data_IF_600929493824
#
_entry.id   IF_600929493824
#
_cell.length_a   1.000
_cell.length_b   1.000
_cell.length_c   1.000
_cell.angle_alpha   90.00
_cell.angle_beta   90.00
_cell.angle_gamma   90.00
#
_symmetry.space_group_name_H-M   'P 1'
#
loop_
_entity.id
_entity.type
_entity.pdbx_description
1 polymer ?
#
# COMPACT_ATOMS: atom_id res chain seq x y z
N UNK A 1 -2.98 34.33 -1.10
CA UNK A 1 -3.32 33.77 -1.96
C UNK A 1 -2.38 32.16 -2.15
N UNK A 2 -2.27 31.36 -1.26
CA UNK A 2 -1.58 30.33 -1.66
C UNK A 2 -1.47 29.22 -0.30
N UNK A 3 -2.10 28.76 -0.26
CA UNK A 3 -2.24 27.67 0.70
C UNK A 3 -1.95 26.40 0.98
N UNK A 4 -1.90 25.50 -0.45
CA UNK A 4 -2.24 24.61 -0.54
C UNK A 4 -0.99 23.96 -1.39
N UNK A 5 0.55 24.16 -1.09
CA UNK A 5 1.26 23.62 -1.93
C UNK A 5 1.06 21.63 -1.02
N UNK A 6 0.52 21.15 -1.75
CA UNK A 6 0.64 19.35 -1.18
C UNK A 6 2.18 18.75 -1.02
N UNK A 7 2.59 18.72 -0.56
CA UNK A 7 3.79 18.50 -0.64
C UNK A 7 3.96 16.50 -0.92
N UNK A 8 4.76 16.86 -2.25
CA UNK A 8 5.06 15.25 -2.36
C UNK A 8 5.73 14.53 -2.00
N UNK A 9 5.11 13.41 -1.22
CA UNK A 9 5.66 12.75 -0.45
C UNK A 9 5.98 10.92 -0.83
N UNK A 10 6.93 10.49 -0.65
CA UNK A 10 7.65 9.19 -1.52
C UNK A 10 7.11 7.95 -0.29
N UNK A 11 6.32 7.18 -0.46
CA UNK A 11 5.48 6.40 0.33
C UNK A 11 6.42 5.08 0.61
N UNK A 12 6.78 4.67 -0.53
CA UNK A 12 7.30 3.34 -0.86
C UNK A 12 8.46 3.90 -1.88
N UNK A 13 9.74 3.46 -2.34
CA UNK A 13 10.52 3.57 -3.07
C UNK A 13 11.62 2.08 -3.12
N UNK A 14 11.46 1.79 -4.77
CA UNK A 14 12.17 0.70 -5.10
C UNK A 14 12.48 -0.41 -4.51
N UNK A 15 10.91 -1.13 -4.07
CA UNK A 15 10.50 -2.06 -3.99
C UNK A 15 10.65 -3.33 -5.01
N UNK A 16 10.65 -4.76 -4.51
CA UNK A 16 10.93 -5.73 -5.09
C UNK A 16 10.36 -6.66 -3.95
N UNK A 17 8.91 -7.76 -4.77
CA UNK A 17 8.82 -8.78 -4.32
C UNK A 17 7.81 -9.94 -5.11
N UNK A 18 8.08 -11.45 -4.91
CA UNK A 18 7.12 -11.67 -5.64
C UNK A 18 6.33 -12.58 -4.43
N UNK A 19 5.47 -13.04 -4.48
CA UNK A 19 4.29 -13.79 -3.51
C UNK A 19 4.13 -15.13 -4.47
N UNK A 20 4.47 -16.58 -4.23
CA UNK A 20 3.90 -17.73 -4.53
C UNK A 20 2.76 -17.94 -4.49
N UNK A 21 2.01 -18.68 -5.06
CA UNK A 21 0.54 -19.94 -4.83
C UNK A 21 0.92 -20.02 -3.58
N UNK A 22 -0.37 -20.21 -2.39
CA UNK A 22 -0.02 -21.16 -1.35
C UNK A 22 0.79 -20.28 -0.01
N UNK A 23 1.50 -18.75 -0.47
CA UNK A 23 2.01 -18.28 0.85
C UNK A 23 1.45 -17.51 1.38
N UNK A 24 2.00 -17.19 2.48
CA UNK A 24 1.34 -16.34 3.34
C UNK A 24 2.76 -15.02 3.75
N UNK A 25 2.32 -13.94 3.58
CA UNK A 25 3.29 -12.85 3.68
C UNK A 25 2.48 -11.93 4.39
N UNK A 26 3.23 -11.32 5.21
CA UNK A 26 2.48 -10.32 6.36
C UNK A 26 3.91 -9.05 5.69
N UNK A 27 3.03 -7.83 5.56
CA UNK A 27 3.38 -6.57 5.45
C UNK A 27 3.59 -5.54 6.56
N UNK A 28 4.96 -5.79 7.47
CA UNK A 28 5.00 -4.80 8.60
C UNK A 28 5.88 -3.71 8.96
N UNK A 29 5.31 -2.65 9.90
CA UNK A 29 6.13 -1.95 9.77
C UNK A 29 5.44 -0.31 10.51
N UNK A 30 5.94 0.58 10.75
CA UNK A 30 5.57 2.01 11.70
C UNK A 30 4.35 2.08 10.66
N UNK A 31 3.15 3.23 11.64
CA UNK A 31 2.37 3.48 10.45
C UNK A 31 3.31 5.12 9.69
N UNK A 32 2.50 5.20 8.74
CA UNK A 32 3.19 5.80 7.83
C UNK A 32 4.34 5.47 6.81
N UNK A 33 4.52 3.88 7.26
CA UNK A 33 5.67 3.38 6.36
C UNK A 33 5.87 2.62 5.21
N UNK A 34 4.26 3.17 4.47
CA UNK A 34 3.78 2.68 3.02
C UNK A 34 2.74 1.54 2.92
N UNK A 35 2.60 0.98 4.32
CA UNK A 35 2.04 -0.25 3.77
C UNK A 35 0.48 -0.67 3.19
N UNK A 36 -0.30 -0.03 3.40
CA UNK A 36 -1.55 1.00 3.25
C UNK A 36 -1.32 0.90 1.38
N UNK A 37 -0.31 2.05 1.27
CA UNK A 37 0.19 2.26 -0.24
C UNK A 37 0.46 1.09 -0.78
N UNK A 38 1.09 -0.05 -0.49
CA UNK A 38 1.97 -1.17 -0.76
C UNK A 38 0.78 -2.23 -1.05
N UNK A 39 -0.07 -2.45 -0.41
CA UNK A 39 -1.60 -3.21 -0.07
C UNK A 39 -2.63 -2.85 -1.31
N UNK A 40 -2.78 -1.08 -1.55
CA UNK A 40 -3.34 -0.62 -2.54
C UNK A 40 -2.78 -0.49 -3.78
N UNK A 41 -1.65 -0.93 -4.06
CA UNK A 41 -0.60 -1.07 -5.03
C UNK A 41 -0.72 -2.31 -5.66
N UNK A 42 -1.10 -3.55 -4.94
CA UNK A 42 -0.86 -5.15 -5.09
C UNK A 42 -2.68 -5.33 -5.79
N UNK A 43 -3.50 -4.87 -4.98
CA UNK A 43 -5.12 -4.64 -5.50
C UNK A 43 -5.86 -3.56 -6.13
N UNK A 44 -4.45 -2.82 -7.11
CA UNK A 44 -5.09 -2.03 -8.31
C UNK A 44 -5.64 -0.85 -7.87
N UNK A 45 -5.82 -0.62 -6.90
CA UNK A 45 -6.25 0.88 -6.34
C UNK A 45 -5.92 1.77 -6.41
N UNK A 46 -4.58 2.17 -6.44
CA UNK A 46 -3.32 2.94 -6.75
C UNK A 46 -2.49 2.73 -8.01
N UNK A 47 -1.83 3.60 -8.85
CA UNK A 47 -1.69 3.50 -9.92
C UNK A 47 0.26 3.31 -9.11
N UNK A 48 1.08 2.53 -9.81
CA UNK A 48 2.63 2.60 -9.67
C UNK A 48 2.91 4.32 -10.30
N UNK A 49 3.84 4.75 -9.61
CA UNK A 49 4.46 6.10 -10.03
C UNK A 49 5.66 5.59 -11.23
N UNK A 50 6.06 4.58 -10.89
CA UNK A 50 7.33 4.21 -11.66
C UNK A 50 7.12 2.74 -11.37
N UNK A 51 7.55 1.28 -12.33
CA UNK A 51 7.99 0.24 -12.06
C UNK A 51 6.63 -0.45 -12.80
N UNK A 52 5.95 -1.74 -12.25
CA UNK A 52 5.36 -2.18 -12.14
C UNK A 52 4.95 -3.60 -11.19
N UNK A 53 3.49 -3.94 -11.59
CA UNK A 53 2.98 -5.00 -10.33
C UNK A 53 1.99 -6.03 -11.07
N UNK A 54 2.27 -6.96 -11.48
CA UNK A 54 1.75 -8.17 -11.55
C UNK A 54 1.06 -8.96 -11.02
N UNK A 55 -0.25 -9.24 -11.40
CA UNK A 55 -1.11 -10.06 -10.78
C UNK A 55 -1.94 -11.04 -11.47
N UNK A 56 -2.30 -12.73 -10.82
CA UNK A 56 -2.75 -13.42 -11.76
C UNK A 56 -4.14 -14.30 -10.98
N UNK A 57 -5.21 -13.81 -11.80
CA UNK A 57 -6.22 -13.99 -11.36
C UNK A 57 -7.28 -12.45 -10.95
N UNK A 58 -7.55 -12.88 -9.63
CA UNK A 58 -8.51 -12.02 -8.93
C UNK A 58 -7.97 -11.58 -7.70
N UNK A 59 -7.69 -10.58 -7.19
CA UNK A 59 -7.28 -10.25 -6.32
C UNK A 59 -8.64 -9.31 -4.80
N UNK A 60 -8.85 -10.49 -4.37
CA UNK A 60 -10.09 -10.11 -3.14
C UNK A 60 -9.48 -9.21 -1.82
N UNK A 61 -9.33 -7.79 -2.58
CA UNK A 61 -8.37 -7.10 -1.28
C UNK A 61 -9.86 -6.88 -0.81
N UNK A 62 -9.69 -7.09 0.87
CA UNK A 62 -10.20 -6.67 2.03
C UNK A 62 -8.94 -5.74 2.40
N UNK A 63 -9.42 -4.59 2.51
CA UNK A 63 -8.68 -3.05 2.86
C UNK A 63 -9.18 -2.70 4.41
N UNK A 64 -9.03 -3.10 5.73
CA UNK A 64 -9.30 -2.75 6.74
C UNK A 64 -8.85 -1.49 6.90
N UNK A 65 -10.00 -0.68 7.07
CA UNK A 65 -9.52 0.34 7.17
C UNK A 65 -9.33 0.39 8.94
N UNK A 66 -7.77 0.11 9.53
CA UNK A 66 -8.05 -0.18 10.88
C UNK A 66 -8.78 0.58 11.76
N UNK A 67 -9.76 0.41 12.59
CA UNK A 67 -10.44 1.27 13.61
C UNK A 67 -8.88 1.63 14.71
N UNK A 68 -9.16 2.84 14.35
CA UNK A 68 -8.79 3.67 15.36
C UNK A 68 -9.46 3.24 16.63
N UNK A 69 -9.35 2.88 17.58
CA UNK A 69 -10.27 2.84 18.83
C UNK A 69 -8.92 3.28 19.63
N UNK A 70 -9.24 5.11 19.64
CA UNK A 70 -9.06 5.53 21.00
C UNK A 70 -9.91 5.70 21.84
N UNK A 71 -9.39 4.66 22.87
CA UNK A 71 -10.18 4.67 24.33
C UNK A 71 -8.86 5.63 25.13
N UNK A 72 -9.55 6.35 25.21
CA UNK A 72 -9.08 7.29 26.72
C UNK A 72 -8.49 6.48 27.98
#
# INVERSE_FOLDING_TARGET
MNLLRGRKYTAIENISFTVEKGEAVALIGRNGAGKSTSLGLVAGVIKPSSGSVITHGRIASMLELGAVSILN
#
